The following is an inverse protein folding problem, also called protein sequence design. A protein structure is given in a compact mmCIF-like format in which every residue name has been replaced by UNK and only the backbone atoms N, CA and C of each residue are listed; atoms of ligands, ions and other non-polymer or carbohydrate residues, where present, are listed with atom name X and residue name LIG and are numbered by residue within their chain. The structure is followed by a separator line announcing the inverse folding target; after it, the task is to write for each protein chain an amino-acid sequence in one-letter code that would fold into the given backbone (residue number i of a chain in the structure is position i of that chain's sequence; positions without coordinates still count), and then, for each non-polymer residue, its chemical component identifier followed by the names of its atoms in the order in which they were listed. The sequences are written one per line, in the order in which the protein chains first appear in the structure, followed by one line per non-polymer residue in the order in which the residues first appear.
data_IF_189550857854
#
_entry.id   IF_189550857854
#
_cell.length_a   1.000
_cell.length_b   1.000
_cell.length_c   1.000
_cell.angle_alpha   90.00
_cell.angle_beta   90.00
_cell.angle_gamma   90.00
#
_symmetry.space_group_name_H-M   'P 1'
#
loop_
_entity.id
_entity.type
_entity.pdbx_description
1 polymer ?
#
# COMPACT_ATOMS: atom_id res chain seq x y z
N UNK A 1 -13.64 -4.44 -31.53
CA UNK A 1 -12.43 -5.20 -32.26
C UNK A 1 -11.66 -5.74 -31.08
N UNK A 2 -11.62 -5.00 -30.11
CA UNK A 2 -10.80 -6.09 -28.75
C UNK A 2 -11.40 -6.89 -28.15
N UNK A 3 -12.68 -6.90 -27.63
CA UNK A 3 -13.15 -8.26 -26.66
C UNK A 3 -13.24 -9.39 -27.81
N UNK A 4 -13.41 -9.22 -28.90
CA UNK A 4 -13.31 -10.45 -30.03
C UNK A 4 -12.09 -11.08 -29.52
N UNK A 5 -11.03 -10.86 -29.93
CA UNK A 5 -9.59 -11.00 -29.85
C UNK A 5 -8.81 -11.67 -28.48
N UNK A 6 -9.86 -11.15 -27.58
CA UNK A 6 -9.44 -11.59 -26.14
C UNK A 6 -10.53 -12.75 -25.21
N UNK A 7 -11.21 -13.27 -26.20
CA UNK A 7 -12.59 -14.69 -26.34
C UNK A 7 -13.13 -14.56 -25.18
N UNK A 8 -13.73 -13.22 -24.45
CA UNK A 8 -14.69 -12.79 -23.37
C UNK A 8 -15.66 -12.84 -23.62
N UNK A 9 -16.41 -14.39 -22.92
CA UNK A 9 -17.97 -14.55 -22.74
C UNK A 9 -18.88 -12.96 -23.01
N UNK A 10 -19.51 -12.70 -24.05
CA UNK A 10 -20.66 -11.99 -24.18
C UNK A 10 -21.76 -11.60 -22.71
N UNK A 11 -21.36 -13.01 -21.87
CA UNK A 11 -22.30 -12.66 -20.40
C UNK A 11 -21.46 -11.59 -19.58
N UNK A 12 -20.14 -11.73 -19.58
CA UNK A 12 -19.39 -11.27 -19.16
C UNK A 12 -19.50 -9.70 -19.18
N UNK A 13 -19.21 -9.03 -20.08
CA UNK A 13 -19.82 -7.96 -20.59
C UNK A 13 -20.67 -6.98 -20.42
N UNK A 14 -21.92 -7.57 -19.72
CA UNK A 14 -23.36 -6.92 -18.88
C UNK A 14 -23.99 -5.93 -20.53
N UNK A 15 -24.97 -6.05 -21.25
CA UNK A 15 -25.08 -5.10 -21.59
C UNK A 15 -25.98 -3.67 -21.07
N UNK A 16 -25.18 -2.32 -21.58
CA UNK A 16 -26.60 -1.37 -20.34
C UNK A 16 -27.99 -1.50 -20.25
N UNK A 17 -28.44 -2.18 -21.13
CA UNK A 17 -29.28 -2.76 -20.88
C UNK A 17 -30.02 -3.58 -19.90
N UNK A 18 -29.27 -4.10 -19.27
CA UNK A 18 -29.29 -5.50 -17.89
C UNK A 18 -28.86 -4.96 -16.47
N UNK A 19 -28.76 -4.05 -16.50
CA UNK A 19 -28.90 -2.73 -15.43
C UNK A 19 -29.95 -2.47 -14.74
N UNK A 20 -30.69 -2.99 -14.02
CA UNK A 20 -31.85 -2.47 -13.51
C UNK A 20 -31.80 -0.71 -12.50
N UNK A 21 -30.46 -0.60 -12.31
CA UNK A 21 -30.14 0.61 -11.18
C UNK A 21 -29.84 1.92 -11.34
N UNK A 22 -29.78 1.60 -12.87
CA UNK A 22 -29.33 2.89 -13.42
C UNK A 22 -27.95 3.99 -12.98
N UNK A 23 -27.15 3.89 -11.86
CA UNK A 23 -26.31 4.12 -11.14
C UNK A 23 -25.00 3.93 -11.85
N UNK A 24 -24.55 3.28 -12.81
CA UNK A 24 -23.43 2.78 -12.85
C UNK A 24 -23.01 3.07 -14.40
N UNK A 25 -23.26 3.53 -14.42
CA UNK A 25 -22.31 4.67 -16.01
C UNK A 25 -20.76 4.41 -15.68
N UNK A 26 -20.25 3.74 -15.03
CA UNK A 26 -18.91 3.88 -15.57
C UNK A 26 -18.56 3.00 -16.51
N UNK A 27 -17.82 2.95 -17.35
CA UNK A 27 -17.16 1.86 -18.37
C UNK A 27 -16.59 0.82 -17.75
N UNK A 28 -17.04 -0.27 -17.92
CA UNK A 28 -16.65 -1.57 -17.99
C UNK A 28 -15.07 -1.81 -18.63
N UNK A 29 -14.36 -1.55 -17.59
CA UNK A 29 -12.53 -1.96 -17.68
C UNK A 29 -12.80 -3.68 -17.80
N UNK A 30 -11.87 -3.96 -19.02
CA UNK A 30 -11.34 -5.54 -18.92
C UNK A 30 -9.55 -5.67 -17.91
N UNK A 31 -10.21 -6.16 -17.15
CA UNK A 31 -8.71 -7.02 -16.34
C UNK A 31 -8.56 -7.57 -17.48
N UNK A 32 -7.60 -7.23 -18.01
CA UNK A 32 -6.26 -7.92 -18.55
C UNK A 32 -4.36 -8.16 -18.09
N UNK A 33 -4.05 -9.47 -18.05
CA UNK A 33 -2.77 -9.55 -17.94
C UNK A 33 -1.42 -9.74 -18.92
N UNK A 34 -0.88 -9.60 -18.67
CA UNK A 34 0.78 -9.68 -19.87
C UNK A 34 1.69 -10.59 -19.42
N UNK A 35 1.82 -11.45 -19.87
CA UNK A 35 2.83 -12.55 -19.86
C UNK A 35 3.98 -12.30 -19.99
N UNK A 36 5.22 -12.22 -19.55
CA UNK A 36 6.79 -12.43 -19.77
C UNK A 36 6.96 -12.24 -20.95
N UNK A 37 6.10 -12.28 -22.21
CA UNK A 37 6.36 -11.96 -23.33
C UNK A 37 5.76 -10.78 -24.19
N UNK A 38 4.66 -10.52 -23.12
CA UNK A 38 3.99 -8.82 -23.96
C UNK A 38 3.04 -9.26 -24.08
N UNK A 39 2.50 -10.67 -24.40
CA UNK A 39 1.04 -10.89 -24.94
C UNK A 39 -0.19 -10.85 -23.71
N UNK A 40 -0.90 -10.18 -24.18
CA UNK A 40 -2.17 -10.10 -23.70
C UNK A 40 -3.07 -11.73 -23.29
N UNK A 41 -3.09 -11.95 -22.06
CA UNK A 41 -3.76 -13.11 -21.57
C UNK A 41 -5.25 -13.31 -20.84
N UNK A 42 -5.82 -14.22 -20.43
CA UNK A 42 -7.24 -13.74 -19.75
C UNK A 42 -7.14 -14.36 -18.37
N UNK A 43 -7.40 -13.72 -17.31
CA UNK A 43 -7.37 -14.34 -16.06
C UNK A 43 -7.51 -16.07 -15.97
N UNK A 44 -7.94 -16.23 -16.98
CA UNK A 44 -8.10 -18.00 -16.89
C UNK A 44 -6.70 -18.81 -16.72
N UNK A 45 -5.89 -17.87 -17.93
CA UNK A 45 -4.29 -18.20 -18.30
C UNK A 45 -3.32 -18.33 -17.11
N UNK A 46 -3.46 -17.52 -15.47
CA UNK A 46 -2.89 -17.31 -14.73
C UNK A 46 -3.61 -17.99 -13.18
N UNK A 47 -4.80 -18.91 -13.79
CA UNK A 47 -6.07 -19.42 -12.36
C UNK A 47 -4.69 -20.48 -12.09
N UNK A 48 -3.47 -21.08 -12.48
CA UNK A 48 -3.09 -22.10 -11.95
C UNK A 48 -1.92 -21.30 -10.58
N UNK A 49 -1.83 -19.89 -11.23
CA UNK A 49 -0.08 -19.29 -10.47
C UNK A 49 -1.32 -18.24 -9.62
N UNK A 50 -2.46 -18.09 -9.83
CA UNK A 50 -3.97 -17.52 -8.66
C UNK A 50 -4.38 -18.13 -7.98
N UNK A 51 -4.21 -19.67 -7.73
CA UNK A 51 -5.07 -20.51 -7.34
C UNK A 51 -4.14 -20.43 -6.18
N UNK A 52 -2.42 -20.19 -5.97
CA UNK A 52 -1.82 -20.33 -4.81
C UNK A 52 -1.94 -19.05 -3.84
N UNK A 53 -2.18 -17.81 -4.37
CA UNK A 53 -1.91 -17.03 -3.43
C UNK A 53 -3.03 -15.56 -4.43
N UNK A 54 -4.13 -15.47 -4.72
CA UNK A 54 -4.46 -14.40 -5.48
C UNK A 54 -4.15 -13.25 -4.69
N UNK A 55 -3.77 -12.97 -3.47
CA UNK A 55 -4.06 -12.01 -2.63
C UNK A 55 -2.39 -11.36 -2.61
N UNK A 56 -1.84 -12.69 -2.62
CA UNK A 56 -0.09 -12.02 -2.48
C UNK A 56 0.28 -11.27 -3.63
N UNK A 57 -0.22 -11.18 -5.34
CA UNK A 57 0.08 -10.43 -6.27
C UNK A 57 -0.87 -9.08 -5.47
N UNK A 58 -1.91 -9.02 -6.21
CA UNK A 58 -2.47 -7.65 -5.43
C UNK A 58 -1.95 -6.76 -4.95
N UNK A 59 -1.78 -7.15 -3.82
CA UNK A 59 -0.92 -6.57 -2.84
C UNK A 59 0.55 -6.74 -2.61
N UNK A 60 1.05 -6.55 -3.27
CA UNK A 60 2.30 -6.58 -3.46
C UNK A 60 2.21 -5.52 -4.82
N UNK A 61 1.55 -5.72 -5.73
CA UNK A 61 1.55 -4.14 -6.61
C UNK A 61 0.74 -2.87 -6.00
N UNK A 62 0.06 -3.03 -5.16
CA UNK A 62 -0.79 -1.92 -4.36
C UNK A 62 0.57 -1.45 -3.57
N UNK A 63 1.37 -2.43 -2.56
CA UNK A 63 2.23 -1.95 -1.84
C UNK A 63 3.44 -1.07 -2.82
N UNK A 64 3.59 -1.47 -3.76
CA UNK A 64 4.70 -1.05 -4.79
C UNK A 64 4.44 0.74 -4.88
N UNK A 65 2.54 1.06 -5.20
CA UNK A 65 2.37 2.21 -5.40
C UNK A 65 2.28 3.12 -4.11
N UNK A 66 1.87 2.31 -3.06
CA UNK A 66 1.87 3.19 -1.56
C UNK A 66 2.66 3.64 -1.24
N UNK A 67 4.28 2.78 -1.45
CA UNK A 67 5.97 3.06 -1.22
C UNK A 67 5.94 4.08 -2.21
N UNK A 68 5.26 4.46 -3.33
CA UNK A 68 5.71 5.69 -4.24
C UNK A 68 5.07 7.07 -3.48
N UNK A 69 3.59 6.65 -2.86
CA UNK A 69 2.90 7.85 -3.13
C UNK A 69 3.69 8.16 -1.58
N UNK A 70 4.05 7.63 -1.03
CA UNK A 70 4.61 7.90 0.41
C UNK A 70 6.06 8.29 0.42
N UNK A 71 6.34 7.62 -0.56
CA UNK A 71 8.10 8.72 -0.78
C UNK A 71 7.75 10.22 -1.06
N UNK A 72 6.94 10.57 -2.59
CA UNK A 72 6.66 11.46 -3.21
C UNK A 72 6.13 12.38 -1.71
N UNK A 73 5.20 11.89 -0.38
CA UNK A 73 4.76 13.19 0.01
C UNK A 73 4.98 12.66 2.03
N UNK A 74 6.72 12.19 1.62
CA UNK A 74 7.16 12.11 3.03
C UNK A 74 7.78 13.40 3.81
N UNK A 75 7.85 14.44 2.84
CA UNK A 75 8.39 15.92 3.24
C UNK A 75 7.14 16.52 4.44
N UNK A 76 5.82 16.16 3.84
CA UNK A 76 4.90 17.00 4.34
C UNK A 76 4.86 16.03 6.23
N UNK A 77 4.93 14.51 6.00
CA UNK A 77 4.87 14.13 7.38
C UNK A 77 5.85 14.48 8.29
N UNK A 78 6.96 14.52 7.40
CA UNK A 78 8.62 15.05 8.82
C UNK A 78 7.89 16.59 9.39
N UNK A 79 7.94 16.99 7.96
CA UNK A 79 7.37 18.85 8.15
C UNK A 79 6.13 18.83 9.75
N UNK A 80 4.83 17.72 9.35
CA UNK A 80 4.51 17.45 10.50
C UNK A 80 4.63 17.14 12.04
N UNK A 81 5.31 16.24 11.80
CA UNK A 81 6.04 15.72 12.90
C UNK A 81 6.74 16.50 13.48
N UNK A 82 8.26 17.21 12.95
CA UNK A 82 8.53 18.03 13.42
C UNK A 82 7.96 19.47 13.97
N UNK A 83 7.09 20.30 13.78
CA UNK A 83 6.00 21.34 14.15
C UNK A 83 5.12 20.67 15.75
N UNK A 84 4.90 19.78 15.11
CA UNK A 84 4.05 19.31 16.22
C UNK A 84 4.38 18.09 17.32
N UNK A 85 5.82 17.92 17.29
CA UNK A 85 6.37 17.16 18.38
C UNK A 85 6.01 17.69 20.15
N UNK A 86 5.68 16.62 20.49
CA UNK A 86 4.87 16.53 21.93
C UNK A 86 3.84 17.20 22.22
N UNK A 87 2.69 17.34 20.99
CA UNK A 87 1.50 17.03 21.43
C UNK A 87 0.55 15.44 21.07
N UNK A 88 0.19 15.40 22.38
CA UNK A 88 -0.21 13.79 22.92
C UNK A 88 -1.49 13.43 22.18
N UNK A 89 -2.00 14.29 20.82
CA UNK A 89 -3.35 14.73 20.39
C UNK A 89 -3.36 14.19 18.96
N UNK A 90 -1.79 13.94 18.67
CA UNK A 90 -1.62 13.78 17.27
C UNK A 90 -0.43 12.61 16.93
N UNK A 91 -0.65 11.30 16.47
CA UNK A 91 -0.26 10.17 16.85
C UNK A 91 0.64 9.96 15.20
N UNK A 92 2.35 10.18 14.95
CA UNK A 92 2.69 9.63 13.59
C UNK A 92 2.47 8.45 13.14
N UNK A 93 2.34 7.68 12.68
CA UNK A 93 2.55 6.27 12.28
C UNK A 93 3.47 6.01 10.86
N UNK A 94 4.57 5.03 10.58
CA UNK A 94 5.08 4.58 9.70
C UNK A 94 4.79 3.09 9.53
N UNK A 95 4.43 2.56 7.97
CA UNK A 95 4.48 1.33 8.05
C UNK A 95 5.90 0.87 7.34
N UNK A 96 6.40 -0.12 7.71
CA UNK A 96 7.94 -0.17 7.50
C UNK A 96 7.75 -2.05 6.79
N UNK A 97 8.63 -2.22 5.79
CA UNK A 97 8.56 -3.71 4.90
C UNK A 97 9.91 -4.07 5.45
N UNK A 98 9.99 -5.15 6.54
CA UNK A 98 11.33 -6.18 6.71
C UNK A 98 11.39 -7.40 6.19
N UNK A 99 12.53 -8.11 5.50
CA UNK A 99 12.32 -9.37 5.36
C UNK A 99 13.65 -10.32 6.58
N UNK A 100 13.48 -11.19 6.25
CA UNK A 100 13.95 -12.31 7.50
C UNK A 100 15.44 -12.28 6.66
N UNK A 101 16.04 -11.93 7.77
CA UNK A 101 17.85 -11.54 7.56
C UNK A 101 18.16 -11.25 6.35
N UNK A 102 17.71 -9.81 6.40
CA UNK A 102 17.92 -8.77 5.60
C UNK A 102 17.13 -9.30 4.13
N UNK A 103 16.76 -9.84 3.79
CA UNK A 103 16.07 -9.81 2.34
C UNK A 103 14.89 -9.27 2.11
N UNK A 104 15.33 -8.42 0.53
CA UNK A 104 14.32 -7.78 0.08
C UNK A 104 13.36 -8.25 -0.24
N UNK A 105 13.33 -9.75 0.03
CA UNK A 105 11.89 -10.80 -0.73
C UNK A 105 11.18 -11.18 0.54
N UNK A 106 9.94 -10.97 -0.03
CA UNK A 106 8.93 -11.71 0.88
C UNK A 106 8.73 -10.58 2.73
N UNK A 107 8.64 -9.24 1.83
CA UNK A 107 9.08 -8.58 3.42
C UNK A 107 7.66 -8.59 3.65
N UNK A 108 7.76 -8.62 5.70
CA UNK A 108 6.35 -8.80 6.32
C UNK A 108 6.92 -6.70 6.78
N UNK A 109 5.10 -6.51 6.65
CA UNK A 109 4.95 -5.08 6.77
C UNK A 109 4.42 -4.40 8.10
N UNK A 110 5.39 -4.00 8.97
CA UNK A 110 5.14 -3.67 10.12
C UNK A 110 4.91 -1.88 10.22
N UNK A 111 3.62 -1.50 11.57
CA UNK A 111 3.28 -0.50 11.78
C UNK A 111 4.70 0.01 12.92
N UNK A 112 5.07 1.10 13.40
CA UNK A 112 5.54 1.90 14.05
C UNK A 112 5.22 3.09 14.04
N UNK A 113 4.64 3.82 15.31
CA UNK A 113 5.01 5.04 16.03
C UNK A 113 5.92 5.51 16.30
N UNK A 114 6.02 6.75 15.78
CA UNK A 114 7.21 8.07 15.14
C UNK A 114 7.13 8.84 16.17
N UNK A 115 8.35 9.16 16.75
CA UNK A 115 8.82 10.05 17.80
C UNK A 115 10.07 10.94 17.26
N UNK A 116 10.53 10.86 16.33
CA UNK A 116 11.95 11.78 15.38
C UNK A 116 12.28 11.30 14.28
N UNK A 117 12.51 12.10 13.58
CA UNK A 117 13.04 11.58 12.29
C UNK A 117 14.85 12.78 12.35
N UNK A 118 15.56 11.71 11.62
CA UNK A 118 16.96 12.74 12.02
C UNK A 118 17.60 12.51 10.41
N UNK A 119 18.63 13.69 10.26
CA UNK A 119 19.16 13.76 9.29
C UNK A 119 20.29 12.94 8.45
N UNK A 120 20.15 11.76 9.19
CA UNK A 120 20.54 10.70 8.41
C UNK A 120 19.61 9.59 7.80
N UNK A 121 18.46 9.76 7.69
CA UNK A 121 17.64 9.34 7.46
C UNK A 121 16.66 8.39 8.44
N UNK A 122 16.90 8.55 9.44
CA UNK A 122 16.27 7.33 10.44
C UNK A 122 15.15 7.44 11.54
N UNK A 123 13.95 6.83 11.16
CA UNK A 123 12.67 7.22 12.24
C UNK A 123 13.16 6.76 13.75
N UNK A 124 13.20 7.26 14.49
CA UNK A 124 13.49 6.65 16.18
C UNK A 124 11.54 6.42 15.83
N UNK A 125 11.03 5.28 16.42
CA UNK A 125 10.06 4.84 16.36
C UNK A 125 9.81 3.38 17.18
N UNK A 126 8.52 3.30 17.50
CA UNK A 126 8.12 2.13 18.50
C UNK A 126 7.42 0.70 17.26
N UNK A 127 7.84 0.04 17.53
CA UNK A 127 6.85 -1.31 17.10
C UNK A 127 5.57 -1.43 17.86
N UNK A 128 4.47 -1.42 16.50
CA UNK A 128 2.93 -1.67 17.18
C UNK A 128 2.74 -3.17 16.76
N UNK A 129 3.16 -3.99 16.46
CA UNK A 129 2.76 -5.30 16.42
C UNK A 129 3.73 -6.09 16.62
N UNK A 130 3.24 -7.50 16.79
CA UNK A 130 4.23 -8.69 17.05
C UNK A 130 4.14 -9.02 15.33
N UNK A 131 6.02 -9.22 15.19
CA UNK A 131 6.21 -9.80 14.03
C UNK A 131 6.14 -11.53 13.47
N UNK A 132 5.30 -11.73 12.64
CA UNK A 132 4.80 -13.45 12.40
C UNK A 132 6.22 -13.73 12.13
N UNK A 133 7.64 -13.13 11.33
CA UNK A 133 8.79 -13.63 11.36
C UNK A 133 9.43 -13.48 12.48
N UNK A 134 10.73 -14.17 12.10
CA UNK A 134 11.87 -13.71 13.03
C UNK A 134 12.65 -13.09 12.87
N UNK A 135 12.15 -11.57 13.22
CA UNK A 135 12.96 -10.37 12.51
C UNK A 135 13.95 -9.50 13.69
N UNK A 136 13.85 -10.33 15.10
CA UNK A 136 14.77 -9.79 16.32
C UNK A 136 14.42 -8.35 16.66
N UNK A 137 12.92 -8.48 16.46
CA UNK A 137 12.12 -7.21 16.99
C UNK A 137 10.77 -7.46 17.85
N UNK A 138 10.58 -7.13 18.66
CA UNK A 138 9.63 -7.57 19.37
C UNK A 138 8.50 -6.01 19.30
N UNK A 139 6.89 -6.40 19.42
CA UNK A 139 5.68 -5.32 20.07
C UNK A 139 6.66 -4.31 21.21
N UNK A 140 6.28 -3.22 21.19
CA UNK A 140 6.58 -2.48 21.99
C UNK A 140 7.99 -1.85 22.03
N UNK A 141 9.42 -2.44 21.15
CA UNK A 141 10.59 -2.17 20.95
C UNK A 141 10.70 -1.16 20.70
N UNK A 142 11.41 -0.08 21.01
CA UNK A 142 11.98 1.37 20.04
C UNK A 142 13.14 1.02 19.99
N UNK A 143 13.50 1.42 18.39
CA UNK A 143 14.38 1.54 17.30
C UNK A 143 14.59 2.31 16.50
N UNK A 144 16.02 2.81 15.68
CA UNK A 144 16.14 3.67 14.77
C UNK A 144 15.72 2.40 13.46
N UNK A 145 15.29 3.16 12.36
CA UNK A 145 14.43 2.90 11.50
C UNK A 145 14.59 3.10 10.40
N UNK A 146 15.19 2.66 9.20
CA UNK A 146 15.80 3.33 7.93
C UNK A 146 14.40 3.77 7.04
N UNK A 147 14.53 5.24 6.36
CA UNK A 147 13.52 5.48 5.74
C UNK A 147 13.37 4.63 4.47
N UNK A 148 14.03 3.84 4.17
CA UNK A 148 14.44 2.75 2.72
C UNK A 148 13.36 1.84 2.89
N UNK A 149 12.76 1.76 4.08
CA UNK A 149 12.19 0.32 4.36
C UNK A 149 10.88 1.07 4.13
N UNK A 150 10.34 2.52 4.22
CA UNK A 150 8.75 3.07 4.47
C UNK A 150 8.23 2.30 3.03
N UNK A 151 7.07 2.10 3.34
CA UNK A 151 6.01 1.46 2.37
C UNK A 151 4.66 2.72 2.81
N UNK A 152 4.41 2.86 3.60
CA UNK A 152 3.12 3.85 4.32
C UNK A 152 3.59 4.63 4.94
N UNK A 153 2.71 5.66 5.39
CA UNK A 153 2.41 6.41 6.58
C UNK A 153 1.08 7.01 6.87
N UNK A 154 0.63 7.57 8.20
CA UNK A 154 -0.89 8.23 8.65
C UNK A 154 -0.29 9.12 9.86
N UNK A 155 -1.05 9.79 9.66
CA UNK A 155 -1.04 10.91 10.48
C UNK A 155 -2.72 10.81 11.23
N UNK A 156 -2.97 10.42 12.63
CA UNK A 156 -4.03 10.45 13.10
C UNK A 156 -4.14 12.06 14.06
N UNK A 157 -5.33 12.32 13.94
CA UNK A 157 -5.70 13.45 14.69
C UNK A 157 -6.77 13.32 15.30
N UNK A 158 -7.26 14.06 16.29
CA UNK A 158 -8.45 13.79 17.14
C UNK A 158 -9.93 13.79 15.81
N UNK A 159 -9.53 14.35 14.83
CA UNK A 159 -10.70 15.03 14.10
C UNK A 159 -10.30 13.51 12.53
N UNK A 160 -9.20 13.28 12.18
CA UNK A 160 -9.42 12.95 10.66
C UNK A 160 -7.95 12.04 10.87
N UNK A 161 -7.69 11.13 10.14
CA UNK A 161 -6.65 10.49 9.52
C UNK A 161 -6.09 10.83 8.35
N UNK A 162 -5.05 11.13 8.24
CA UNK A 162 -4.11 11.69 7.35
C UNK A 162 -3.00 10.75 6.76
N UNK A 163 -3.04 10.40 5.17
CA UNK A 163 -2.18 9.59 4.58
C UNK A 163 -1.33 10.02 3.37
N UNK A 164 -0.67 8.91 2.48
CA UNK A 164 -0.33 9.69 1.25
C UNK A 164 -1.55 10.09 0.53
N UNK A 165 -2.66 9.92 0.13
CA UNK A 165 -3.45 9.93 -0.28
C UNK A 165 -4.46 11.40 0.13
N UNK A 166 -4.75 11.17 1.12
CA UNK A 166 -5.31 12.90 1.59
C UNK A 166 -4.58 13.91 1.94
N UNK A 167 -3.52 13.99 2.37
CA UNK A 167 -2.71 15.09 3.01
C UNK A 167 -3.35 16.22 2.84
N UNK A 168 -3.31 16.50 1.06
CA UNK A 168 -3.51 17.65 0.21
C UNK A 168 -4.41 18.36 1.36
N UNK A 169 -5.86 17.93 1.77
CA UNK A 169 -6.96 18.26 2.54
C UNK A 169 -6.64 18.78 3.56
N UNK A 170 -5.19 18.68 4.17
CA UNK A 170 -4.34 19.86 5.49
C UNK A 170 -4.40 20.81 4.94
N UNK A 171 -4.37 21.62 3.78
CA UNK A 171 -3.99 22.74 2.80
C UNK A 171 -5.10 23.25 2.17
N UNK A 172 -6.37 23.00 2.36
CA UNK A 172 -7.66 22.97 1.78
C UNK A 172 -8.38 24.05 2.94
#
# INVERSE_FOLDING_TARGET
MALKELNIDKDFSGSFKDREDGIHNNPSGALVAVDKNGNYKTLDYFKKELSDNPVFMLSSFETEIMKQAAFEKIEYFINLLNKNKGDDKISFLVKMGYGENNSNKDLEHLWFEVHSFNEDGFFDATLLNEPYKNLGMHEGERGLHNIENLTDWQIYTEEAIFNPKNIYLLFL
#
